data_IF_527461140459
#
_entry.id   IF_527461140459
#
_cell.length_a   1.000
_cell.length_b   1.000
_cell.length_c   1.000
_cell.angle_alpha   90.00
_cell.angle_beta   90.00
_cell.angle_gamma   90.00
#
_symmetry.space_group_name_H-M   'P 1'
#
loop_
_entity.id
_entity.type
_entity.pdbx_description
1 polymer ?
#
# COMPACT_ATOMS: atom_id res chain seq x y z
N UNK A 1 56.09 -14.05 54.13
CA UNK A 1 54.57 -14.46 53.90
C UNK A 1 54.32 -14.11 52.52
N UNK A 2 53.67 -15.12 52.08
CA UNK A 2 52.79 -15.47 50.67
C UNK A 2 51.66 -14.54 50.07
N UNK A 3 51.55 -14.15 49.16
CA UNK A 3 50.83 -12.92 48.25
C UNK A 3 49.50 -13.05 48.11
N UNK A 4 48.71 -11.66 47.80
CA UNK A 4 47.36 -11.83 47.81
C UNK A 4 47.30 -10.42 46.89
N UNK A 5 46.70 -9.87 45.55
CA UNK A 5 45.77 -10.41 44.79
C UNK A 5 45.89 -10.23 43.72
N UNK A 6 46.51 -10.55 42.81
CA UNK A 6 46.28 -10.19 40.79
C UNK A 6 44.52 -10.74 40.15
N UNK A 7 44.02 -10.34 40.64
CA UNK A 7 42.47 -10.64 40.19
C UNK A 7 41.70 -10.23 40.05
N UNK A 8 41.38 -8.97 39.14
CA UNK A 8 40.55 -8.10 38.40
C UNK A 8 40.68 -8.21 36.67
N UNK A 9 40.98 -9.47 36.29
CA UNK A 9 41.24 -9.43 34.82
C UNK A 9 40.42 -10.47 33.98
N UNK A 10 39.05 -10.86 34.73
CA UNK A 10 38.18 -12.40 33.72
C UNK A 10 37.01 -11.96 34.35
N UNK A 11 36.56 -10.99 34.07
CA UNK A 11 34.88 -10.56 33.91
C UNK A 11 34.37 -10.42 32.63
N UNK A 12 34.83 -9.98 31.36
CA UNK A 12 34.16 -9.05 30.25
C UNK A 12 33.97 -10.06 29.54
N UNK A 13 33.76 -11.34 29.42
CA UNK A 13 33.95 -12.43 28.37
C UNK A 13 32.80 -13.06 28.46
N UNK A 14 31.35 -12.77 28.98
CA UNK A 14 30.05 -13.66 28.64
C UNK A 14 28.86 -13.22 28.18
N UNK A 15 28.48 -12.38 27.45
CA UNK A 15 27.65 -11.76 26.88
C UNK A 15 27.15 -11.26 25.48
N UNK A 16 27.84 -12.07 24.58
CA UNK A 16 27.12 -11.98 23.12
C UNK A 16 25.88 -13.58 23.49
N UNK A 17 25.31 -12.80 23.47
CA UNK A 17 24.06 -13.88 23.31
C UNK A 17 23.90 -13.63 21.44
N UNK A 18 23.90 -13.94 20.85
CA UNK A 18 23.16 -14.07 19.44
C UNK A 18 21.97 -13.95 19.52
N UNK A 19 21.30 -12.75 19.25
CA UNK A 19 19.61 -12.47 18.94
C UNK A 19 19.34 -13.28 17.84
N UNK A 20 19.23 -14.30 17.96
CA UNK A 20 19.10 -14.89 16.76
C UNK A 20 17.17 -14.74 16.60
N UNK A 21 17.09 -13.72 15.66
CA UNK A 21 15.73 -13.16 15.26
C UNK A 21 15.30 -14.43 14.54
N UNK A 22 14.56 -15.10 15.05
CA UNK A 22 13.94 -15.92 14.74
C UNK A 22 12.30 -15.21 14.18
N UNK A 23 12.71 -15.53 12.71
CA UNK A 23 11.61 -15.03 11.86
C UNK A 23 10.71 -15.89 11.49
N UNK A 24 9.73 -15.61 12.76
CA UNK A 24 8.63 -15.96 12.86
C UNK A 24 8.10 -15.76 11.77
N UNK A 25 7.85 -17.14 10.91
CA UNK A 25 7.27 -17.25 9.53
C UNK A 25 5.35 -16.73 9.91
N UNK A 26 5.56 -15.19 9.55
CA UNK A 26 4.30 -14.75 9.50
C UNK A 26 3.27 -15.96 8.73
N UNK A 27 2.30 -16.38 9.63
CA UNK A 27 0.83 -17.33 8.77
C UNK A 27 0.60 -16.38 7.96
N UNK A 28 0.51 -17.19 6.44
CA UNK A 28 0.18 -16.28 5.10
C UNK A 28 -1.11 -15.67 5.52
N UNK A 29 -1.21 -14.42 5.47
CA UNK A 29 -1.79 -12.89 6.15
C UNK A 29 -2.35 -12.72 4.39
N UNK A 30 -3.32 -12.65 4.09
CA UNK A 30 -3.82 -12.50 3.11
C UNK A 30 -4.05 -10.92 2.62
N UNK A 31 -3.82 -9.80 1.32
CA UNK A 31 -4.08 -8.65 1.32
C UNK A 31 -5.55 -8.31 1.42
N UNK A 32 -5.14 -7.25 2.02
CA UNK A 32 -6.46 -6.64 2.05
C UNK A 32 -7.49 -6.77 1.12
N UNK A 33 -8.82 -6.44 0.64
CA UNK A 33 -9.54 -6.93 -0.78
C UNK A 33 -9.84 -5.51 -1.12
N UNK A 34 -9.60 -5.03 -2.36
CA UNK A 34 -10.03 -4.08 -2.82
C UNK A 34 -11.36 -2.68 -2.61
N UNK A 35 -12.43 -4.06 -2.58
CA UNK A 35 -13.31 -3.53 -1.60
C UNK A 35 -13.42 -3.04 -0.01
N UNK A 36 -12.69 -3.38 0.66
CA UNK A 36 -12.17 -3.11 1.58
C UNK A 36 -11.72 -1.47 1.41
N UNK A 37 -10.92 -1.72 1.04
CA UNK A 37 -9.97 -0.09 0.80
C UNK A 37 -10.81 0.77 0.04
N UNK A 38 -12.15 0.74 -0.79
CA UNK A 38 -13.01 1.35 -0.85
C UNK A 38 -13.53 1.82 -0.04
N UNK A 39 -14.55 1.36 0.87
CA UNK A 39 -15.24 1.63 1.50
C UNK A 39 -14.13 2.41 2.88
N UNK A 40 -13.01 2.41 2.80
CA UNK A 40 -12.51 2.96 3.80
C UNK A 40 -12.19 4.63 3.63
N UNK A 41 -12.17 4.58 1.79
CA UNK A 41 -11.91 5.44 0.95
C UNK A 41 -13.32 6.48 0.89
N UNK A 42 -14.14 5.64 0.78
CA UNK A 42 -15.68 6.43 0.75
C UNK A 42 -15.91 6.59 2.12
N UNK A 43 -15.60 6.43 3.55
CA UNK A 43 -16.01 6.25 4.71
C UNK A 43 -15.08 7.74 4.91
N UNK A 44 -13.75 8.02 4.55
CA UNK A 44 -13.19 9.32 4.57
C UNK A 44 -13.87 10.59 3.51
N UNK A 45 -14.12 9.85 2.80
CA UNK A 45 -14.54 11.07 1.63
C UNK A 45 -16.31 11.48 2.37
N UNK A 46 -16.80 10.79 3.04
CA UNK A 46 -18.39 11.09 3.69
C UNK A 46 -17.58 12.05 4.74
N UNK A 47 -16.70 11.36 5.74
CA UNK A 47 -16.17 12.57 6.71
C UNK A 47 -16.01 13.86 6.34
N UNK A 48 -14.83 14.16 4.92
CA UNK A 48 -14.90 15.30 4.63
C UNK A 48 -15.69 15.97 4.09
N UNK A 49 -16.84 15.51 3.07
CA UNK A 49 -18.41 16.07 3.15
C UNK A 49 -19.18 16.39 4.22
N UNK A 50 -18.97 15.74 5.07
CA UNK A 50 -20.42 15.65 6.34
C UNK A 50 -19.55 16.36 7.27
N UNK A 51 -17.90 16.19 8.09
CA UNK A 51 -18.04 17.18 8.64
C UNK A 51 -18.81 16.30 10.42
N UNK A 52 -18.98 15.20 10.13
CA UNK A 52 -19.88 14.57 11.46
C UNK A 52 -19.11 13.73 12.37
N UNK A 53 -19.66 14.17 13.72
CA UNK A 53 -18.57 12.59 14.49
C UNK A 53 -18.80 11.58 14.16
N UNK A 54 -19.79 10.78 13.53
CA UNK A 54 -20.41 9.69 13.01
C UNK A 54 -19.54 9.45 12.06
N UNK A 55 -19.43 9.86 10.75
CA UNK A 55 -18.18 9.99 9.48
C UNK A 55 -17.37 9.74 9.68
N UNK A 56 -16.57 10.79 10.45
CA UNK A 56 -15.19 10.94 11.00
C UNK A 56 -14.85 10.24 11.85
N UNK A 57 -15.88 9.11 12.71
CA UNK A 57 -15.06 8.02 13.45
C UNK A 57 -15.51 6.66 12.44
N UNK A 58 -16.34 6.59 11.58
CA UNK A 58 -15.96 5.23 10.74
C UNK A 58 -15.11 5.53 10.01
N UNK A 59 -14.62 6.10 9.42
CA UNK A 59 -13.48 6.55 8.58
C UNK A 59 -12.36 5.57 9.39
N UNK A 60 -12.11 6.68 10.88
CA UNK A 60 -10.89 6.19 11.72
C UNK A 60 -11.21 4.25 11.87
N UNK A 61 -12.45 3.93 12.10
CA UNK A 61 -12.87 2.57 12.77
C UNK A 61 -12.10 1.72 11.31
N UNK A 62 -12.58 1.82 9.98
CA UNK A 62 -12.48 1.33 9.42
C UNK A 62 -10.78 1.36 9.13
N UNK A 63 -10.00 2.27 9.00
CA UNK A 63 -8.94 2.71 8.64
C UNK A 63 -8.12 2.00 9.18
N UNK A 64 -8.12 1.84 10.84
CA UNK A 64 -7.51 1.78 11.96
C UNK A 64 -6.86 0.08 12.09
N UNK A 65 -7.94 -0.78 11.60
CA UNK A 65 -7.02 -2.55 11.50
C UNK A 65 -6.07 -2.65 10.29
N UNK A 66 -5.89 -1.64 9.41
CA UNK A 66 -5.51 -1.67 8.41
C UNK A 66 -3.79 -1.21 8.53
N UNK A 67 -3.51 -0.48 9.35
CA UNK A 67 -2.34 -0.09 9.87
C UNK A 67 -1.24 -0.63 10.71
N UNK A 68 -2.07 -2.27 11.00
CA UNK A 68 -1.29 -3.32 11.44
C UNK A 68 -0.92 -4.08 10.49
N UNK A 69 -1.45 -4.10 9.03
CA UNK A 69 -1.46 -5.08 7.96
C UNK A 69 0.39 -5.21 7.69
N UNK A 70 0.92 -6.55 8.19
CA UNK A 70 2.08 -6.80 7.30
C UNK A 70 2.51 -6.43 6.18
N UNK A 71 1.28 -6.57 4.86
CA UNK A 71 1.82 -6.75 3.39
C UNK A 71 1.27 -5.46 3.03
N UNK A 72 1.18 -4.24 3.60
CA UNK A 72 0.51 -2.95 3.39
C UNK A 72 2.02 -2.01 2.71
N UNK A 73 2.08 -1.58 1.91
CA UNK A 73 3.46 -0.71 1.37
C UNK A 73 3.29 0.29 2.36
N UNK A 74 4.60 1.11 2.96
CA UNK A 74 4.43 2.25 3.66
C UNK A 74 3.81 3.56 3.17
N UNK A 75 3.87 3.67 1.89
CA UNK A 75 2.79 4.78 1.21
C UNK A 75 1.28 4.43 1.52
N UNK A 76 0.87 3.15 1.39
CA UNK A 76 -0.06 2.89 1.99
C UNK A 76 -1.02 3.30 3.09
N UNK A 77 0.33 2.78 4.19
CA UNK A 77 0.39 3.04 5.16
C UNK A 77 0.20 4.82 5.82
N UNK A 78 1.17 5.76 5.34
CA UNK A 78 1.13 6.94 5.01
C UNK A 78 -0.47 7.24 4.72
N UNK A 79 -1.00 7.34 3.68
CA UNK A 79 -2.39 7.65 3.19
C UNK A 79 -3.49 7.13 4.45
N UNK A 80 -3.28 5.99 5.03
CA UNK A 80 -4.41 4.96 6.09
C UNK A 80 -3.93 6.29 7.27
N UNK A 81 -2.76 6.47 8.02
CA UNK A 81 -2.34 6.97 8.90
C UNK A 81 -2.83 8.88 8.89
N UNK A 82 -2.83 9.46 7.92
CA UNK A 82 -2.99 10.71 7.07
C UNK A 82 -4.98 10.73 7.58
N UNK A 83 -5.48 9.70 6.86
CA UNK A 83 -6.87 9.45 6.97
C UNK A 83 -7.00 9.87 9.03
N UNK A 84 -6.75 8.31 9.34
CA UNK A 84 -6.45 8.39 10.96
C UNK A 84 -6.88 9.56 11.47
N UNK A 85 -5.65 10.89 11.45
CA UNK A 85 -5.13 11.69 11.82
C UNK A 85 -6.40 12.73 12.08
N UNK A 86 -6.57 12.97 10.39
CA UNK A 86 -7.44 14.12 9.80
C UNK A 86 -8.82 13.94 10.06
N UNK A 87 -9.47 12.75 9.72
CA UNK A 87 -10.77 12.63 10.02
C UNK A 87 -11.29 12.52 11.54
N UNK A 88 -11.40 13.87 11.77
CA UNK A 88 -11.31 14.42 13.14
C UNK A 88 -13.27 15.83 12.90
N UNK A 89 -14.16 15.54 13.56
CA UNK A 89 -14.99 16.59 13.12
C UNK A 89 -14.37 17.79 13.72
N UNK A 90 -14.59 18.71 12.83
CA UNK A 90 -14.37 20.19 12.92
C UNK A 90 -15.32 21.46 13.49
N UNK A 91 -15.62 22.85 14.16
CA UNK A 91 -15.90 23.74 13.52
C UNK A 91 -16.78 24.23 12.49
N UNK A 92 -16.10 23.95 11.21
CA UNK A 92 -16.77 24.60 10.06
C UNK A 92 -15.85 23.50 9.34
N UNK A 93 -16.70 23.39 8.19
CA UNK A 93 -16.06 22.44 6.85
C UNK A 93 -15.32 22.83 6.21
N UNK A 94 -14.29 23.52 6.21
CA UNK A 94 -13.08 24.30 4.99
C UNK A 94 -12.90 23.26 4.40
N UNK A 95 -12.46 24.17 2.49
CA UNK A 95 -11.82 23.45 1.87
C UNK A 95 -10.50 22.95 2.51
N UNK A 96 -9.50 23.35 2.79
CA UNK A 96 -8.56 22.67 3.56
C UNK A 96 -9.17 22.14 4.30
N UNK A 97 -9.84 21.51 5.14
CA UNK A 97 -9.92 20.58 6.12
C UNK A 97 -10.76 19.22 5.15
N UNK A 98 -11.38 19.70 4.01
CA UNK A 98 -12.09 18.38 3.41
C UNK A 98 -11.32 18.21 2.39
N UNK A 99 -9.95 18.70 1.75
CA UNK A 99 -8.97 18.71 0.87
C UNK A 99 -7.74 17.78 2.01
N UNK A 100 -7.33 18.37 3.23
CA UNK A 100 -6.40 17.34 3.94
C UNK A 100 -6.90 15.85 4.31
N UNK A 101 -7.96 15.83 4.02
CA UNK A 101 -8.50 14.14 4.09
C UNK A 101 -9.23 13.85 3.02
N UNK A 102 -9.72 14.61 1.88
CA UNK A 102 -9.56 14.22 0.16
C UNK A 102 -8.79 13.47 -0.08
N UNK A 103 -7.20 14.18 -0.43
CA UNK A 103 -6.05 13.85 -1.06
C UNK A 103 -5.61 12.79 -0.59
N UNK A 104 -5.46 12.21 0.86
CA UNK A 104 -5.19 11.04 1.02
C UNK A 104 -5.96 9.89 0.52
N UNK A 105 -8.04 10.33 0.58
CA UNK A 105 -8.53 9.04 0.55
C UNK A 105 -8.42 9.07 -0.90
N UNK A 106 -8.08 9.75 -2.26
CA UNK A 106 -8.39 9.58 -3.37
C UNK A 106 -7.09 9.14 -3.71
N UNK A 107 -5.92 8.68 -3.04
CA UNK A 107 -4.82 8.53 -3.66
C UNK A 107 -4.64 7.14 -2.52
N UNK A 108 -5.33 6.58 -1.91
CA UNK A 108 -5.79 5.43 -1.02
C UNK A 108 -5.27 4.29 -1.93
N UNK A 109 -6.73 3.90 -3.11
CA UNK A 109 -6.53 2.66 -3.88
C UNK A 109 -5.39 2.57 -4.69
N UNK A 110 -4.56 3.94 -5.32
CA UNK A 110 -3.45 4.05 -6.43
C UNK A 110 -1.95 3.15 -4.87
N UNK A 111 -2.15 4.17 -3.73
CA UNK A 111 -0.89 3.70 -3.18
C UNK A 111 -1.31 2.19 -2.18
N UNK A 112 -2.05 1.58 -2.06
CA UNK A 112 -2.55 0.50 -1.35
C UNK A 112 -2.71 -0.90 -2.56
N UNK A 113 -2.39 -0.87 -3.96
CA UNK A 113 -2.79 -1.29 -4.70
C UNK A 113 -1.50 -2.86 -4.72
N UNK A 114 -1.85 -4.13 -4.28
CA UNK A 114 -1.38 -5.22 -4.19
C UNK A 114 0.31 -5.20 -5.12
N UNK A 115 1.34 -5.52 -4.93
CA UNK A 115 2.59 -5.30 -5.78
C UNK A 115 2.37 -6.56 -6.56
N UNK A 116 1.68 -7.97 -5.88
CA UNK A 116 1.64 -9.40 -6.35
C UNK A 116 1.46 -9.06 -7.79
N UNK A 117 2.28 -9.49 -8.73
CA UNK A 117 2.53 -9.46 -9.80
C UNK A 117 1.50 -10.75 -10.41
N UNK A 118 0.52 -10.22 -11.61
CA UNK A 118 -0.58 -11.68 -11.71
C UNK A 118 0.61 -12.83 -12.12
N UNK A 119 0.70 -13.92 -11.38
CA UNK A 119 1.05 -15.48 -11.26
C UNK A 119 0.21 -15.19 -13.03
N UNK A 120 1.26 -14.89 -14.13
CA UNK A 120 1.13 -15.27 -14.92
C UNK A 120 1.23 -16.82 -15.69
N UNK A 121 -0.11 -17.72 -15.21
CA UNK A 121 0.42 -18.77 -15.63
C UNK A 121 0.63 -18.70 -16.83
N UNK A 122 2.07 -19.11 -17.37
CA UNK A 122 2.46 -19.33 -18.54
C UNK A 122 1.71 -20.31 -19.29
N UNK A 123 0.56 -20.15 -19.27
CA UNK A 123 -0.09 -20.54 -21.01
C UNK A 123 0.45 -19.74 -22.15
N UNK A 124 1.39 -20.11 -22.70
CA UNK A 124 1.81 -19.60 -23.84
C UNK A 124 0.39 -19.03 -24.52
N UNK A 125 0.36 -17.76 -24.77
CA UNK A 125 -0.28 -17.12 -26.08
C UNK A 125 -0.18 -17.56 -27.17
N UNK A 126 -0.77 -18.59 -27.97
CA UNK A 126 -0.71 -19.01 -29.30
C UNK A 126 -0.98 -17.37 -30.28
N UNK A 127 0.25 -17.53 -30.68
CA UNK A 127 0.76 -16.39 -31.62
C UNK A 127 -0.55 -15.78 -32.29
N UNK A 128 -0.81 -14.19 -32.47
CA UNK A 128 -1.76 -13.50 -32.63
C UNK A 128 -1.13 -13.42 -34.23
N UNK A 129 -1.86 -14.76 -35.22
CA UNK A 129 -1.97 -14.42 -36.43
C UNK A 129 -1.96 -12.57 -37.28
N UNK A 130 -0.54 -12.32 -37.59
CA UNK A 130 -0.74 -11.03 -38.10
C UNK A 130 -1.82 -10.40 -39.08
N UNK A 131 -2.88 -9.97 -38.33
CA UNK A 131 -3.85 -9.90 -39.51
C UNK A 131 -3.54 -8.29 -39.94
N UNK A 132 -3.48 -8.83 -41.17
CA UNK A 132 -3.34 -7.55 -42.36
C UNK A 132 -3.84 -5.94 -41.73
N UNK A 133 -3.18 -5.15 -41.63
CA UNK A 133 -3.06 -3.71 -41.07
C UNK A 133 -4.57 -3.09 -41.76
N UNK A 134 -5.37 -2.61 -40.98
CA UNK A 134 -6.48 -2.10 -41.22
C UNK A 134 -6.08 -0.80 -42.47
N UNK A 135 -4.79 -0.41 -42.18
CA UNK A 135 -3.85 0.72 -43.39
C UNK A 135 -3.88 0.01 -44.33
N UNK A 136 -2.99 -0.99 -44.82
CA UNK A 136 -2.81 -2.06 -46.22
C UNK A 136 -4.23 -2.11 -46.69
N UNK A 137 -5.03 -2.26 -46.28
CA UNK A 137 -6.71 -2.71 -46.46
C UNK A 137 -7.43 -1.10 -47.06
N UNK A 138 -7.26 -0.09 -46.85
CA UNK A 138 -7.99 0.67 -47.04
C UNK A 138 -6.89 1.95 -47.64
N UNK A 139 -5.91 2.05 -47.50
CA UNK A 139 -4.89 3.04 -48.01
C UNK A 139 -3.54 2.69 -49.15
N UNK A 140 -3.80 1.04 -49.32
CA UNK A 140 -2.61 0.09 -49.85
C UNK A 140 -3.23 0.14 -51.63
N UNK A 141 -3.67 1.04 -52.17
CA UNK A 141 -3.75 1.11 -53.19
C UNK A 141 -3.41 2.45 -54.72
N UNK A 142 -2.63 2.92 -54.92
CA UNK A 142 -2.68 4.12 -56.30
C UNK A 142 -1.16 4.14 -56.38
N UNK A 143 -0.81 3.24 -57.36
CA UNK A 143 -1.11 3.48 -59.03
C UNK A 143 -0.02 4.55 -59.80
N UNK A 144 0.89 3.57 -60.22
CA UNK A 144 2.23 4.15 -60.63
C UNK A 144 2.36 3.70 -61.63
N UNK A 145 2.03 3.18 -62.86
CA UNK A 145 2.11 2.88 -63.95
C UNK A 145 3.22 4.12 -64.81
N UNK A 146 4.31 3.92 -65.06
CA UNK A 146 5.28 4.86 -65.73
C UNK A 146 5.77 3.81 -67.08
N UNK A 147 5.05 3.83 -68.20
CA UNK A 147 6.55 3.41 -69.15
C UNK A 147 5.39 3.95 -70.27
#
# INVERSE_FOLDING_TARGET
>A
MLPLRPMVAALLAAAVMPLGQAARSQGFVAYPSTETLREVQLAALACARENTSDTCSTARKLADPLMDHPRLPGGCKDALWSIIQKSTPASSNSLARRDAIGEPAGRLLLLCRSSDKPVTGKTEPEKPQKERSFFDRFFGRGGGDKN
#
